data_IF_400810052172
#
_entry.id   IF_400810052172
#
_cell.length_a   1.000
_cell.length_b   1.000
_cell.length_c   1.000
_cell.angle_alpha   90.00
_cell.angle_beta   90.00
_cell.angle_gamma   90.00
#
_symmetry.space_group_name_H-M   'P 1'
#
loop_
_entity.id
_entity.type
_entity.pdbx_description
1 polymer ?
#
# COMPACT_ATOMS: atom_id res chain seq x y z
N UNK A 1 13.38 -6.46 4.93
CA UNK A 1 12.11 -5.45 4.75
C UNK A 1 11.05 -6.77 5.96
N UNK A 2 10.52 -6.33 6.66
CA UNK A 2 9.63 -7.09 7.86
C UNK A 2 8.64 -6.33 7.34
N UNK A 3 7.48 -6.90 7.01
CA UNK A 3 5.84 -6.59 7.18
C UNK A 3 4.90 -7.07 8.13
N UNK A 4 4.21 -6.85 9.21
CA UNK A 4 3.53 -7.45 10.42
C UNK A 4 2.51 -7.73 9.59
N UNK A 5 1.92 -9.51 10.30
CA UNK A 5 0.55 -9.60 9.39
C UNK A 5 -0.30 -8.72 10.56
N UNK A 6 -1.90 -9.05 10.09
CA UNK A 6 -2.89 -8.86 10.65
C UNK A 6 -3.21 -7.29 10.95
N UNK A 7 -2.25 -6.33 10.50
CA UNK A 7 -1.89 -5.13 11.05
C UNK A 7 -2.61 -4.15 9.12
N UNK A 8 -3.85 -3.36 9.60
CA UNK A 8 -3.83 -2.39 8.64
C UNK A 8 -2.65 -1.70 8.19
N UNK A 9 -1.76 -2.19 7.64
CA UNK A 9 -0.17 -1.97 7.16
C UNK A 9 -0.27 -0.74 6.18
N UNK A 10 -0.51 0.82 6.57
CA UNK A 10 -0.54 1.89 5.99
C UNK A 10 1.26 1.38 5.28
N UNK A 11 1.45 1.62 3.68
CA UNK A 11 2.43 1.60 3.15
C UNK A 11 2.62 3.40 2.81
N UNK A 12 3.18 4.05 2.66
CA UNK A 12 3.60 5.56 2.45
C UNK A 12 4.65 5.28 1.91
N UNK A 13 4.90 6.57 0.62
CA UNK A 13 6.22 6.81 -0.16
C UNK A 13 6.45 8.36 -0.47
N UNK A 14 6.75 8.71 -0.93
CA UNK A 14 7.07 9.86 -1.85
C UNK A 14 7.00 9.68 -3.64
N UNK A 15 6.17 10.80 -4.14
CA UNK A 15 5.95 10.75 -5.14
C UNK A 15 5.66 11.91 -6.08
N UNK A 16 6.04 12.51 -7.46
CA UNK A 16 5.41 13.70 -7.67
C UNK A 16 3.85 14.38 -7.61
N UNK A 17 3.87 15.15 -7.04
CA UNK A 17 2.85 15.79 -7.07
C UNK A 17 1.43 15.27 -8.19
N UNK A 18 0.10 14.81 -7.96
CA UNK A 18 -0.68 14.34 -9.23
C UNK A 18 -0.19 13.17 -9.30
N UNK A 19 0.57 12.12 -9.19
CA UNK A 19 1.64 11.49 -10.06
C UNK A 19 0.32 10.39 -9.17
N UNK A 20 -0.34 9.26 -10.60
CA UNK A 20 -0.72 7.95 -9.83
C UNK A 20 -0.22 7.05 -9.72
N UNK A 21 -0.10 6.70 -8.28
CA UNK A 21 0.58 5.41 -7.73
C UNK A 21 -0.20 3.99 -7.80
N UNK A 22 -0.18 3.25 -8.58
CA UNK A 22 -0.10 1.66 -8.17
C UNK A 22 0.35 0.41 -7.80
N UNK A 23 0.22 -0.35 -6.26
CA UNK A 23 0.69 -0.94 -5.39
C UNK A 23 0.01 -2.25 -5.66
N UNK A 24 0.65 -3.25 -6.18
CA UNK A 24 0.57 -4.59 -6.35
C UNK A 24 1.32 -5.39 -5.76
N UNK A 25 0.65 -6.08 -4.97
CA UNK A 25 1.46 -7.46 -3.72
C UNK A 25 1.36 -8.51 -4.00
N UNK A 26 2.41 -9.40 -4.08
CA UNK A 26 2.96 -10.87 -4.63
C UNK A 26 1.65 -11.89 -3.74
N UNK A 27 0.32 -11.36 -3.02
CA UNK A 27 -0.18 -11.84 -2.78
C UNK A 27 -1.47 -11.49 -3.06
N UNK A 28 -2.05 -10.34 -4.38
CA UNK A 28 -3.05 -10.34 -5.17
C UNK A 28 -3.62 -9.11 -4.47
N UNK A 29 -3.15 -8.81 -3.70
CA UNK A 29 -3.78 -7.20 -3.13
C UNK A 29 -3.29 -5.98 -4.41
N UNK A 30 -4.16 -5.00 -4.96
CA UNK A 30 -3.95 -3.82 -5.43
C UNK A 30 -4.46 -2.86 -5.15
N UNK A 31 -4.00 -1.80 -4.83
CA UNK A 31 -4.27 -0.49 -4.09
C UNK A 31 -3.80 0.91 -5.35
N UNK A 32 -4.70 1.59 -5.62
CA UNK A 32 -4.30 2.59 -6.85
C UNK A 32 -4.72 3.82 -5.80
N UNK A 33 -3.77 4.70 -5.33
CA UNK A 33 -3.81 5.97 -4.94
C UNK A 33 -3.04 7.16 -5.58
N UNK A 34 -3.40 8.58 -5.34
CA UNK A 34 -2.07 9.40 -6.19
C UNK A 34 -1.67 10.31 -4.67
N UNK A 35 -0.29 11.10 -5.44
CA UNK A 35 0.01 11.32 -4.95
C UNK A 35 -0.08 12.69 -4.35
N UNK A 36 -0.07 13.36 -2.94
CA UNK A 36 -0.55 14.15 -2.67
C UNK A 36 0.38 16.16 -3.22
N UNK A 37 -0.21 17.23 -2.76
CA UNK A 37 0.54 17.98 -3.01
C UNK A 37 1.90 18.44 -2.34
N UNK A 38 1.91 17.44 -1.48
CA UNK A 38 3.35 17.67 -0.67
C UNK A 38 3.99 16.29 -0.64
N UNK A 39 4.13 15.76 -2.13
CA UNK A 39 4.64 14.74 -2.83
C UNK A 39 4.52 13.75 -1.66
N UNK A 40 3.71 13.21 -0.83
CA UNK A 40 3.68 12.31 0.27
C UNK A 40 2.34 11.57 -0.72
N UNK A 41 2.48 10.28 -0.12
CA UNK A 41 1.01 9.08 -0.29
C UNK A 41 1.24 8.16 0.76
N UNK A 42 0.17 7.71 1.09
CA UNK A 42 0.22 6.75 1.97
C UNK A 42 -1.41 6.00 1.87
N UNK A 43 -1.19 4.64 1.28
CA UNK A 43 -2.36 3.93 1.52
C UNK A 43 -2.55 2.44 2.43
N UNK A 44 -3.64 2.17 2.63
CA UNK A 44 -3.54 0.72 3.32
C UNK A 44 -3.87 -0.15 2.68
N UNK A 45 -2.84 -1.26 2.84
CA UNK A 45 -2.70 -2.45 1.96
C UNK A 45 -3.46 -3.26 3.45
N UNK A 46 -4.77 -4.08 2.81
CA UNK A 46 -4.81 -5.37 3.23
C UNK A 46 -4.05 -6.45 3.08
N UNK A 47 -3.96 -7.24 4.06
CA UNK A 47 -2.38 -8.16 3.84
C UNK A 47 -3.53 -9.65 3.90
N UNK A 48 -3.52 -10.40 3.40
CA UNK A 48 -4.57 -11.74 2.78
C UNK A 48 -4.27 -12.22 4.75
N UNK A 49 -6.05 -11.94 5.32
CA UNK A 49 -5.92 -12.93 6.40
C UNK A 49 -5.77 -14.31 5.97
N UNK A 50 -4.90 -15.07 6.54
CA UNK A 50 -4.21 -16.54 6.56
C UNK A 50 -5.03 -17.16 6.68
N UNK A 51 -5.67 -17.77 5.50
CA UNK A 51 -6.19 -18.88 5.03
C UNK A 51 -5.67 -20.06 5.52
N UNK A 52 -6.32 -20.62 7.20
CA UNK A 52 -5.92 -21.28 7.52
C UNK A 52 -6.28 -22.42 6.91
N UNK A 53 -4.61 -23.39 6.91
CA UNK A 53 -4.99 -25.35 6.51
C UNK A 53 -6.31 -26.20 6.56
#
# INVERSE_FOLDING_TARGET
>A
MVVQRESNNPVWGWANPNEKITITTSWGAKSEGIAKVDSTWKMKLKTPNRSSL
#
